data_IF_048896963312
#
_entry.id   IF_048896963312
#
_cell.length_a   1.000
_cell.length_b   1.000
_cell.length_c   1.000
_cell.angle_alpha   90.00
_cell.angle_beta   90.00
_cell.angle_gamma   90.00
#
_symmetry.space_group_name_H-M   'P 1'
#
loop_
_entity.id
_entity.type
_entity.pdbx_description
1 polymer ?
#
# COMPACT_ATOMS: atom_id res chain seq x y z
N UNK A 1 -6.44 40.61 -5.05
CA UNK A 1 -5.90 39.58 -4.42
C UNK A 1 -5.84 38.06 -4.70
N UNK A 2 -4.98 37.76 -5.53
CA UNK A 2 -5.24 36.61 -5.99
C UNK A 2 -4.84 35.42 -5.20
N UNK A 3 -6.16 34.89 -4.76
CA UNK A 3 -5.90 34.02 -3.84
C UNK A 3 -4.94 32.76 -4.45
N UNK A 4 -3.79 32.65 -4.03
CA UNK A 4 -3.14 31.20 -4.49
C UNK A 4 -3.40 30.62 -3.94
N UNK A 5 -3.63 28.73 -4.13
CA UNK A 5 -3.87 28.05 -3.44
C UNK A 5 -3.37 27.44 -2.69
N UNK A 6 -3.41 26.94 -1.21
CA UNK A 6 -2.66 27.21 -0.30
C UNK A 6 -2.49 25.41 -0.38
N UNK A 7 -1.30 25.15 -0.78
CA UNK A 7 -0.77 24.10 -0.60
C UNK A 7 -0.16 23.97 0.53
N UNK A 8 -0.14 22.72 1.57
CA UNK A 8 0.85 22.37 3.30
C UNK A 8 2.00 22.38 2.35
N UNK A 9 3.23 22.87 2.81
CA UNK A 9 4.05 22.59 2.01
C UNK A 9 4.63 21.37 2.70
N UNK A 10 5.06 20.99 3.98
CA UNK A 10 4.96 20.38 4.69
C UNK A 10 3.79 18.96 4.85
N UNK A 11 3.17 18.24 4.31
CA UNK A 11 2.84 17.12 4.31
C UNK A 11 2.99 16.26 4.97
N UNK A 12 2.50 16.22 6.26
CA UNK A 12 2.57 15.12 6.93
C UNK A 12 1.88 13.49 6.91
N UNK A 13 2.55 12.95 6.95
CA UNK A 13 1.64 11.08 6.06
C UNK A 13 2.97 10.06 7.21
N UNK A 14 2.52 8.75 7.12
CA UNK A 14 2.53 7.69 8.01
C UNK A 14 1.89 6.81 7.03
N UNK A 15 2.75 5.63 7.72
CA UNK A 15 1.88 4.23 6.94
C UNK A 15 1.58 2.72 7.85
N UNK A 16 0.84 2.51 8.38
CA UNK A 16 0.71 1.47 8.95
C UNK A 16 0.58 -0.19 8.52
N UNK A 17 1.39 -1.01 8.61
CA UNK A 17 1.68 -2.01 8.06
C UNK A 17 1.25 -3.13 9.29
N UNK A 18 0.40 -4.18 8.68
CA UNK A 18 0.33 -5.16 9.55
C UNK A 18 0.90 -6.32 8.72
N UNK A 19 1.57 -7.45 9.78
CA UNK A 19 2.35 -8.64 9.49
C UNK A 19 1.79 -9.88 9.69
N UNK A 20 1.55 -10.86 8.74
CA UNK A 20 1.60 -12.70 8.84
C UNK A 20 2.53 -12.79 9.49
N UNK A 21 2.47 -13.81 10.29
CA UNK A 21 3.04 -14.95 10.81
C UNK A 21 3.11 -16.20 10.70
N UNK A 22 4.29 -16.96 10.64
CA UNK A 22 4.20 -18.78 10.71
C UNK A 22 5.43 -19.39 11.07
N UNK A 23 5.36 -20.19 12.03
CA UNK A 23 6.43 -21.08 12.55
C UNK A 23 6.40 -22.27 11.88
N UNK A 24 7.73 -22.44 11.73
CA UNK A 24 8.14 -23.57 11.00
C UNK A 24 9.23 -24.54 11.43
N UNK A 25 9.14 -25.88 11.39
CA UNK A 25 9.79 -27.22 11.76
C UNK A 25 9.74 -28.24 10.77
N UNK A 26 10.72 -28.63 10.13
CA UNK A 26 10.76 -29.85 9.10
C UNK A 26 9.64 -29.77 8.56
N UNK A 27 9.18 -28.27 7.67
CA UNK A 27 8.15 -28.29 6.50
C UNK A 27 6.88 -28.12 7.31
N UNK A 28 7.05 -28.26 8.95
CA UNK A 28 5.55 -28.59 9.34
C UNK A 28 5.26 -27.16 10.15
N UNK A 29 3.98 -26.75 10.16
CA UNK A 29 3.82 -25.40 11.42
C UNK A 29 3.76 -26.17 12.94
N UNK A 30 4.38 -25.31 13.68
CA UNK A 30 4.85 -25.68 15.45
C UNK A 30 4.03 -24.76 15.93
N UNK A 31 3.39 -23.73 15.96
CA UNK A 31 2.42 -23.33 16.50
C UNK A 31 1.77 -22.48 15.45
N UNK A 32 0.52 -21.79 16.13
CA UNK A 32 -0.51 -21.20 15.68
C UNK A 32 -0.20 -19.57 15.81
N UNK A 33 -0.62 -18.69 15.14
CA UNK A 33 -0.21 -17.43 14.92
C UNK A 33 -0.32 -16.47 15.99
N UNK A 34 -1.33 -16.49 17.04
CA UNK A 34 -1.53 -16.21 18.32
C UNK A 34 -0.77 -16.42 19.21
N UNK A 35 0.08 -17.46 18.92
CA UNK A 35 1.29 -18.16 19.76
C UNK A 35 2.36 -17.53 19.69
N UNK A 36 2.34 -17.75 18.16
CA UNK A 36 4.18 -17.01 17.99
C UNK A 36 3.99 -15.69 18.01
N UNK A 37 2.70 -14.99 17.64
CA UNK A 37 3.38 -13.15 18.28
C UNK A 37 2.69 -13.00 20.04
N UNK A 38 2.82 -13.78 20.86
CA UNK A 38 2.99 -14.07 22.00
C UNK A 38 4.11 -14.48 22.20
N UNK A 39 5.08 -15.12 21.45
CA UNK A 39 6.56 -15.16 21.32
C UNK A 39 6.98 -14.15 20.85
N UNK A 40 7.12 -13.50 20.02
CA UNK A 40 7.72 -12.41 19.53
C UNK A 40 7.14 -11.06 20.14
N UNK A 41 6.15 -10.98 21.11
CA UNK A 41 5.72 -9.16 22.06
C UNK A 41 6.70 -9.61 23.58
N UNK A 42 7.34 -11.28 23.62
CA UNK A 42 7.48 -11.25 25.19
C UNK A 42 8.78 -10.09 24.95
N UNK A 43 9.94 -9.63 24.55
CA UNK A 43 10.48 -9.05 24.92
C UNK A 43 9.78 -7.64 25.07
N UNK A 44 9.13 -7.29 24.35
CA UNK A 44 8.33 -6.01 24.47
C UNK A 44 7.40 -6.23 25.83
N UNK A 45 6.87 -6.83 26.34
CA UNK A 45 6.14 -6.55 26.90
C UNK A 45 7.16 -7.24 28.20
N UNK A 46 8.38 -7.72 28.46
CA UNK A 46 8.72 -8.07 29.61
C UNK A 46 9.49 -6.23 29.91
N UNK A 47 10.09 -5.23 28.94
CA UNK A 47 10.21 -3.82 29.13
C UNK A 47 9.12 -3.34 29.52
N UNK A 48 8.26 -2.86 28.69
CA UNK A 48 7.15 -1.87 28.86
C UNK A 48 5.88 -2.35 28.91
N UNK A 49 5.92 -3.38 29.63
CA UNK A 49 4.26 -4.22 30.06
C UNK A 49 3.16 -3.63 29.19
N UNK A 50 3.37 -4.32 27.68
CA UNK A 50 2.69 -3.80 27.00
C UNK A 50 2.75 -4.25 25.71
N UNK A 51 1.40 -4.27 24.84
CA UNK A 51 1.97 -5.12 23.80
C UNK A 51 1.52 -4.21 23.01
N UNK A 52 1.52 -2.58 23.30
CA UNK A 52 1.00 -1.29 22.19
C UNK A 52 1.91 -0.46 23.07
N UNK A 53 3.35 0.22 21.99
CA UNK A 53 4.04 1.23 22.73
C UNK A 53 4.98 1.76 21.59
N UNK A 54 5.14 2.71 21.71
CA UNK A 54 5.78 3.91 21.02
C UNK A 54 7.41 3.31 21.12
N UNK A 55 7.76 3.22 19.87
CA UNK A 55 9.64 3.17 19.77
C UNK A 55 10.09 4.39 20.09
N UNK A 56 11.55 4.29 20.12
CA UNK A 56 12.69 5.49 20.20
C UNK A 56 12.29 6.12 18.97
N UNK A 57 11.82 6.29 17.68
CA UNK A 57 11.74 6.91 16.75
C UNK A 57 10.27 7.41 16.66
N UNK A 58 9.69 7.29 17.79
CA UNK A 58 8.40 7.61 17.45
C UNK A 58 7.36 6.78 16.54
N UNK A 59 7.53 5.79 16.00
CA UNK A 59 6.48 4.58 15.49
C UNK A 59 5.84 4.17 16.44
N UNK A 60 4.93 3.32 16.33
CA UNK A 60 3.78 2.77 17.20
C UNK A 60 4.41 1.04 16.58
N UNK A 61 4.56 0.13 17.56
CA UNK A 61 4.53 -1.21 17.43
C UNK A 61 3.58 -1.95 18.41
N UNK A 62 2.32 -2.34 17.52
CA UNK A 62 1.57 -3.15 18.53
C UNK A 62 0.76 -4.42 18.00
N UNK A 63 0.25 -4.97 19.16
CA UNK A 63 -1.04 -6.22 18.36
C UNK A 63 -1.97 -5.66 17.54
N UNK A 64 -2.11 -5.65 16.91
CA UNK A 64 -4.01 -5.84 15.99
C UNK A 64 -5.01 -7.07 16.11
N UNK A 65 -5.92 -6.68 16.23
CA UNK A 65 -7.44 -7.58 15.98
C UNK A 65 -6.93 -9.03 15.38
N UNK A 66 -6.48 -10.12 15.56
CA UNK A 66 -5.95 -11.16 15.58
C UNK A 66 -5.08 -11.43 15.56
N UNK A 67 -4.12 -11.17 16.41
CA UNK A 67 -2.75 -11.01 16.69
C UNK A 67 -1.64 -10.76 15.71
N UNK A 68 -2.29 -9.85 14.97
CA UNK A 68 -1.30 -9.11 13.85
C UNK A 68 -0.47 -8.50 14.78
N UNK A 69 0.90 -8.53 14.15
CA UNK A 69 1.61 -7.57 14.40
C UNK A 69 1.72 -6.51 13.74
N UNK A 70 1.61 -5.07 13.94
CA UNK A 70 1.60 -4.29 13.06
C UNK A 70 2.64 -3.03 13.40
N UNK A 71 2.99 -2.13 12.32
CA UNK A 71 4.20 -1.45 13.00
C UNK A 71 3.59 0.22 11.99
N UNK A 72 2.98 1.30 13.03
CA UNK A 72 2.84 2.08 12.42
C UNK A 72 4.00 3.27 12.86
N UNK A 73 4.34 3.71 11.34
CA UNK A 73 5.37 4.91 11.16
C UNK A 73 5.07 5.76 12.24
N UNK A 74 6.34 6.70 12.52
CA UNK A 74 5.72 7.83 13.38
C UNK A 74 5.36 9.06 11.89
N UNK A 75 4.82 10.15 12.04
CA UNK A 75 4.69 11.44 11.62
C UNK A 75 6.03 11.77 10.55
N UNK A 76 5.65 11.71 9.21
CA UNK A 76 6.80 11.81 8.32
C UNK A 76 6.42 13.07 7.41
N UNK A 77 7.35 13.71 7.11
CA UNK A 77 7.42 14.51 6.21
C UNK A 77 8.23 15.08 4.57
N UNK A 78 8.64 13.84 5.00
CA UNK A 78 9.59 13.48 3.53
C UNK A 78 9.14 12.10 3.12
N UNK A 79 9.33 11.99 1.67
CA UNK A 79 9.20 10.21 1.18
C UNK A 79 10.22 9.53 2.04
N UNK A 80 11.57 9.72 1.66
CA UNK A 80 13.23 9.32 2.44
C UNK A 80 12.59 9.34 3.46
N UNK A 81 12.03 10.00 4.32
CA UNK A 81 12.07 9.45 5.74
C UNK A 81 10.96 8.73 5.93
N UNK A 82 9.62 8.36 5.83
CA UNK A 82 8.74 7.55 5.58
C UNK A 82 9.38 6.31 5.16
N UNK A 83 10.20 6.40 3.91
CA UNK A 83 10.72 4.70 3.66
C UNK A 83 11.35 4.45 4.46
N UNK A 84 12.39 5.49 5.24
CA UNK A 84 13.53 4.36 6.07
C UNK A 84 12.48 3.89 7.35
N UNK A 85 11.46 4.95 7.72
CA UNK A 85 10.41 4.55 9.07
C UNK A 85 9.88 2.93 8.46
N UNK A 86 9.42 2.88 7.41
CA UNK A 86 8.72 1.53 7.35
C UNK A 86 9.82 0.01 7.32
N UNK A 87 11.17 0.90 6.81
CA UNK A 87 12.20 -0.76 6.25
C UNK A 87 12.47 -0.57 8.09
N UNK A 88 12.70 0.52 9.10
CA UNK A 88 12.96 0.36 10.27
C UNK A 88 11.98 -0.73 10.91
N UNK A 89 11.56 -0.77 10.53
CA UNK A 89 9.50 -1.54 11.00
C UNK A 89 9.96 -3.03 10.83
N UNK A 90 10.04 -2.95 9.42
CA UNK A 90 10.79 -4.43 9.33
C UNK A 90 12.05 -5.03 10.09
N UNK A 91 13.14 -4.27 10.16
CA UNK A 91 14.11 -4.57 10.53
C UNK A 91 14.16 -4.85 12.48
N UNK A 92 13.19 -4.42 13.06
CA UNK A 92 12.80 -4.85 14.20
C UNK A 92 11.94 -5.52 14.54
N UNK A 93 10.97 -5.44 13.52
CA UNK A 93 10.24 -6.99 13.45
C UNK A 93 11.24 -8.32 13.19
N UNK A 94 12.02 -8.24 12.17
CA UNK A 94 13.02 -9.48 12.19
C UNK A 94 14.02 -9.82 13.35
N UNK A 95 14.21 -8.63 14.03
CA UNK A 95 14.91 -8.65 15.57
C UNK A 95 14.09 -9.43 16.65
N UNK A 96 12.85 -9.28 16.72
CA UNK A 96 12.32 -9.80 17.78
C UNK A 96 11.63 -10.69 17.34
N UNK A 97 11.64 -11.32 15.65
CA UNK A 97 11.59 -12.82 15.37
C UNK A 97 13.06 -14.29 15.72
N UNK A 98 14.22 -13.23 15.56
CA UNK A 98 15.01 -13.80 16.10
C UNK A 98 15.13 -14.25 17.59
N UNK A 99 14.80 -13.39 18.45
CA UNK A 99 15.07 -12.96 19.83
C UNK A 99 13.69 -14.43 20.00
N UNK A 100 12.55 -14.00 19.35
CA UNK A 100 11.45 -15.34 19.62
C UNK A 100 11.94 -16.56 19.10
N UNK A 101 12.46 -17.00 18.25
CA UNK A 101 13.80 -18.55 18.15
C UNK A 101 14.31 -18.94 19.14
N UNK A 102 14.63 -17.90 19.65
CA UNK A 102 15.90 -18.32 20.55
C UNK A 102 15.61 -18.96 21.93
N UNK A 103 14.18 -18.02 22.01
CA UNK A 103 13.56 -18.29 23.66
C UNK A 103 12.57 -19.63 22.81
N UNK A 104 11.65 -20.30 21.62
CA UNK A 104 11.47 -21.32 21.37
C UNK A 104 12.03 -22.45 21.11
N UNK A 105 13.82 -22.52 21.44
CA UNK A 105 14.87 -22.91 21.06
C UNK A 105 15.18 -23.39 22.44
N UNK A 106 15.05 -23.09 23.44
CA UNK A 106 15.03 -23.02 25.49
C UNK A 106 13.98 -23.76 25.42
N UNK A 107 13.17 -23.31 25.12
CA UNK A 107 11.75 -24.44 25.23
C UNK A 107 11.17 -25.19 24.82
N UNK A 108 12.47 -26.04 23.73
CA UNK A 108 12.63 -27.45 23.21
C UNK A 108 11.62 -27.64 22.22
N UNK A 109 10.40 -26.47 21.78
CA UNK A 109 9.66 -26.67 20.53
C UNK A 109 10.43 -25.77 19.24
N UNK A 110 11.48 -25.31 19.21
CA UNK A 110 12.43 -24.46 17.93
C UNK A 110 11.08 -24.32 16.49
N UNK A 111 11.94 -24.18 15.62
CA UNK A 111 11.63 -23.79 14.83
C UNK A 111 12.01 -22.54 13.59
N UNK A 112 11.98 -21.99 12.60
CA UNK A 112 12.24 -20.78 12.44
C UNK A 112 10.80 -20.18 12.38
N UNK A 113 10.88 -18.20 12.40
CA UNK A 113 9.85 -17.83 12.39
C UNK A 113 9.88 -17.03 10.82
N UNK A 114 9.01 -16.79 10.24
CA UNK A 114 8.67 -16.17 9.02
C UNK A 114 7.30 -15.37 8.97
N UNK A 115 8.03 -13.66 8.95
CA UNK A 115 7.26 -12.56 8.48
C UNK A 115 6.86 -12.06 7.86
N UNK A 116 5.54 -12.12 7.21
CA UNK A 116 5.29 -12.04 5.68
C UNK A 116 4.44 -10.66 5.63
N UNK A 117 5.03 -9.56 4.85
CA UNK A 117 4.98 -8.43 4.30
C UNK A 117 3.51 -8.61 3.31
N UNK A 118 2.59 -9.24 2.98
CA UNK A 118 1.70 -9.71 2.45
C UNK A 118 0.21 -9.06 2.00
N UNK A 119 -0.82 -9.09 1.60
CA UNK A 119 -1.97 -8.64 2.12
C UNK A 119 -3.07 -9.65 2.42
N UNK A 120 -2.79 -11.19 2.05
CA UNK A 120 -3.21 -12.18 1.83
C UNK A 120 -2.66 -13.42 2.25
N UNK A 121 -3.57 -13.91 3.46
CA UNK A 121 -2.92 -15.07 3.56
C UNK A 121 -3.33 -16.60 2.90
N UNK A 122 -3.61 -17.57 3.17
CA UNK A 122 -4.09 -19.03 2.50
C UNK A 122 -5.26 -19.09 2.45
N UNK A 123 -5.46 -18.91 3.89
CA UNK A 123 -7.53 -18.98 4.37
C UNK A 123 -8.18 -17.50 3.92
N UNK A 124 -7.50 -16.77 3.02
CA UNK A 124 -8.44 -15.57 2.19
C UNK A 124 -8.14 -14.41 3.82
N UNK A 125 -7.48 -14.62 4.89
CA UNK A 125 -7.30 -13.27 5.72
C UNK A 125 -6.87 -12.33 5.31
N UNK A 126 -7.12 -11.06 5.34
CA UNK A 126 -6.46 -9.88 4.49
C UNK A 126 -5.92 -9.01 5.85
N UNK A 127 -4.57 -8.66 5.69
CA UNK A 127 -3.56 -7.93 6.62
C UNK A 127 -3.56 -6.24 5.86
N UNK A 128 -3.76 -5.56 6.94
CA UNK A 128 -3.72 -4.33 6.39
C UNK A 128 -2.23 -3.39 5.44
N UNK A 129 -2.17 -2.82 4.80
CA UNK A 129 -1.32 -1.46 4.90
C UNK A 129 -1.90 0.00 4.44
N UNK A 130 -2.29 0.52 5.66
CA UNK A 130 -2.87 2.07 5.46
C UNK A 130 -2.01 2.87 5.59
N UNK A 131 -2.08 3.97 4.75
CA UNK A 131 -1.90 5.42 4.00
C UNK A 131 -2.23 6.01 4.63
N UNK A 132 -2.09 6.98 5.68
CA UNK A 132 -1.97 8.20 6.32
C UNK A 132 -1.62 9.36 5.92
N UNK A 133 -2.52 10.41 5.42
CA UNK A 133 -2.04 11.74 4.99
C UNK A 133 -3.12 12.87 6.29
N UNK A 134 -2.84 13.56 6.36
CA UNK A 134 -2.55 15.30 7.13
C UNK A 134 -3.32 16.31 5.53
N UNK A 135 -4.33 16.30 6.00
CA UNK A 135 -4.99 16.91 4.63
C UNK A 135 -5.83 18.34 4.90
N UNK A 136 -6.14 19.19 4.01
CA UNK A 136 -6.81 20.36 4.89
C UNK A 136 -7.93 20.47 4.89
N UNK A 137 -9.00 21.06 5.49
CA UNK A 137 -10.71 21.33 5.79
C UNK A 137 -11.14 22.20 4.75
N UNK A 138 -10.06 22.72 3.95
CA UNK A 138 -10.67 23.67 3.39
C UNK A 138 -11.50 23.29 1.67
N UNK A 139 -11.54 21.68 1.96
CA UNK A 139 -12.27 20.93 0.94
C UNK A 139 -13.23 20.07 1.88
N UNK A 140 -14.39 19.84 0.79
CA UNK A 140 -15.28 18.93 1.53
C UNK A 140 -14.58 17.63 1.06
N UNK A 141 -14.49 16.58 2.11
CA UNK A 141 -13.69 14.96 1.97
C UNK A 141 -14.71 14.15 0.96
N UNK A 142 -15.96 14.40 0.92
CA UNK A 142 -16.96 13.44 -0.53
C UNK A 142 -16.49 14.77 -1.80
N UNK A 143 -15.89 15.62 -1.51
CA UNK A 143 -15.72 16.59 -2.76
C UNK A 143 -14.06 15.59 -3.45
N UNK A 144 -13.23 15.89 -2.25
CA UNK A 144 -12.02 15.56 -2.09
C UNK A 144 -11.87 13.87 -2.62
N UNK A 145 -13.03 13.31 -2.12
CA UNK A 145 -12.89 12.04 -2.58
C UNK A 145 -13.53 11.43 -3.16
N UNK A 146 -14.34 11.74 -4.11
CA UNK A 146 -14.76 11.51 -5.33
C UNK A 146 -13.77 11.59 -6.62
N UNK A 147 -12.86 13.07 -6.13
CA UNK A 147 -11.42 13.21 -7.33
C UNK A 147 -10.34 12.01 -7.16
N UNK A 148 -9.93 11.36 -6.06
CA UNK A 148 -8.87 10.66 -5.86
C UNK A 148 -9.49 9.76 -6.16
N UNK A 149 -10.83 9.35 -6.06
CA UNK A 149 -11.23 7.73 -5.69
C UNK A 149 -10.92 7.22 -7.45
N UNK A 150 -10.93 7.50 -8.61
CA UNK A 150 -10.37 7.10 -10.00
C UNK A 150 -8.73 7.01 -9.76
N UNK A 151 -7.96 7.79 -9.69
CA UNK A 151 -6.89 7.64 -9.32
C UNK A 151 -6.39 6.31 -8.45
N UNK A 152 -7.02 6.07 -6.66
CA UNK A 152 -6.81 5.02 -6.52
C UNK A 152 -7.18 3.72 -6.89
N UNK A 153 -7.91 3.40 -7.47
CA UNK A 153 -8.50 2.09 -7.82
C UNK A 153 -7.56 1.52 -9.50
N UNK A 154 -7.17 2.97 -9.80
CA UNK A 154 -6.28 2.38 -11.21
C UNK A 154 -4.63 2.29 -10.81
N UNK A 155 -4.46 3.02 -9.59
CA UNK A 155 -2.86 3.32 -8.55
C UNK A 155 -2.36 1.59 -8.62
N UNK A 156 -2.98 0.87 -8.98
CA UNK A 156 -2.51 -0.52 -8.72
C UNK A 156 -1.57 -1.47 -10.00
N UNK A 157 -1.66 -0.45 -11.27
CA UNK A 157 -1.07 -0.76 -12.26
C UNK A 157 0.48 0.06 -11.96
N UNK A 158 0.59 0.62 -11.06
CA UNK A 158 1.64 1.22 -10.72
C UNK A 158 2.29 0.30 -9.67
N UNK A 159 1.51 0.20 -8.64
CA UNK A 159 2.56 -0.21 -7.17
C UNK A 159 1.99 -1.33 -6.31
N UNK A 160 0.74 -2.08 -7.03
CA UNK A 160 -0.24 -3.59 -6.84
C UNK A 160 1.62 -4.47 -6.44
N UNK A 161 1.29 -5.28 -5.33
CA UNK A 161 1.63 -6.52 -4.83
C UNK A 161 1.66 -7.99 -5.89
N UNK A 162 0.87 -7.84 -6.66
CA UNK A 162 0.66 -8.96 -7.44
C UNK A 162 0.77 -10.15 -6.86
N UNK A 163 -0.33 -11.00 -7.23
CA UNK A 163 -0.79 -12.61 -6.27
C UNK A 163 -1.51 -13.76 -7.45
N UNK A 164 -0.92 -15.04 -7.01
CA UNK A 164 -2.17 -15.44 -8.20
C UNK A 164 -3.09 -15.85 -7.62
N UNK A 165 -4.67 -15.58 -8.25
CA UNK A 165 -5.47 -15.91 -8.13
C UNK A 165 -6.55 -17.00 -8.65
N UNK A 166 -6.98 -17.70 -8.34
CA UNK A 166 -7.60 -18.30 -8.94
C UNK A 166 -7.32 -18.54 -10.57
N UNK A 167 -5.71 -19.26 -10.82
CA UNK A 167 -5.18 -20.12 -11.81
C UNK A 167 -4.77 -18.43 -12.53
N UNK A 168 -4.92 -17.61 -11.94
CA UNK A 168 -4.31 -16.04 -12.63
C UNK A 168 -3.87 -15.32 -12.16
N UNK A 169 -2.96 -14.51 -12.73
CA UNK A 169 -1.65 -13.53 -12.30
C UNK A 169 -3.24 -11.74 -11.98
N UNK A 170 -2.97 -11.42 -11.21
CA UNK A 170 -3.79 -10.12 -10.34
C UNK A 170 -2.76 -9.11 -10.25
N UNK A 171 -3.11 -8.12 -10.27
CA UNK A 171 -2.36 -6.69 -9.91
C UNK A 171 -2.21 -6.51 -8.40
N UNK A 172 -3.77 -6.84 -7.64
CA UNK A 172 -3.50 -5.69 -6.36
C UNK A 172 -3.73 -7.67 -5.57
N UNK A 173 -3.31 -7.42 -4.26
CA UNK A 173 -3.98 -8.47 -3.53
C UNK A 173 -5.12 -8.03 -3.02
N UNK A 174 -5.79 -6.37 -2.75
CA UNK A 174 -6.55 -5.69 -1.55
C UNK A 174 -7.45 -5.70 -2.53
N UNK A 175 -7.71 -5.69 -4.14
CA UNK A 175 -9.03 -4.88 -4.60
C UNK A 175 -10.08 -5.53 -4.49
N UNK A 176 -10.12 -6.92 -3.94
CA UNK A 176 -11.04 -7.94 -3.54
C UNK A 176 -11.43 -7.55 -2.08
N UNK A 177 -10.74 -6.52 -1.29
CA UNK A 177 -11.12 -6.51 -0.13
C UNK A 177 -11.35 -5.55 0.07
N UNK A 178 -11.80 -4.46 -0.73
CA UNK A 178 -12.92 -3.25 -0.63
C UNK A 178 -14.24 -3.33 -0.75
N UNK A 179 -15.28 -2.65 -0.16
CA UNK A 179 -16.59 -2.62 -0.74
C UNK A 179 -17.23 -1.57 -0.57
N UNK A 180 -16.39 -0.88 -0.09
CA UNK A 180 -17.39 0.86 -0.54
C UNK A 180 -16.16 1.62 -0.85
N UNK A 181 -16.10 3.01 -1.49
CA UNK A 181 -15.27 3.77 -2.09
C UNK A 181 -14.95 4.58 -0.96
N UNK A 182 -15.79 5.13 -0.58
CA UNK A 182 -15.53 6.49 1.16
C UNK A 182 -16.39 6.06 1.84
N UNK A 183 -16.55 6.06 3.21
CA UNK A 183 -17.28 5.76 3.98
C UNK A 183 -16.38 5.87 5.65
N UNK A 184 -17.11 6.08 6.17
CA UNK A 184 -16.89 6.20 8.24
C UNK A 184 -16.81 5.09 8.56
N UNK A 185 -17.32 4.12 8.15
CA UNK A 185 -17.98 2.69 8.89
C UNK A 185 -15.93 1.67 8.58
N UNK A 186 -15.73 1.41 9.93
CA UNK A 186 -13.93 0.64 10.33
C UNK A 186 -14.29 -0.83 10.30
N UNK A 187 -15.11 -1.36 10.50
CA UNK A 187 -15.34 -2.91 10.52
C UNK A 187 -16.19 -3.94 10.10
N UNK A 188 -17.37 -3.26 9.41
CA UNK A 188 -18.28 -3.87 8.39
C UNK A 188 -17.59 -3.67 7.06
N UNK A 189 -17.55 -2.86 6.70
CA UNK A 189 -17.51 -2.50 5.47
C UNK A 189 -15.77 -1.72 4.92
N UNK A 190 -15.21 -2.57 4.24
CA UNK A 190 -13.50 -1.84 4.56
C UNK A 190 -13.46 -0.54 3.11
N UNK A 191 -13.94 0.63 3.41
CA UNK A 191 -13.90 1.41 2.24
C UNK A 191 -12.20 1.77 1.62
N UNK A 192 -12.64 2.32 0.22
CA UNK A 192 -11.01 2.80 -0.03
C UNK A 192 -10.61 3.50 0.74
N UNK A 193 -11.27 5.11 0.89
CA UNK A 193 -10.75 5.88 1.84
C UNK A 193 -11.90 5.58 2.90
N UNK A 194 -11.27 6.33 4.30
CA UNK A 194 -11.88 5.81 5.72
C UNK A 194 -11.46 7.42 5.80
N UNK A 195 -13.27 7.88 5.96
CA UNK A 195 -13.46 9.63 6.89
C UNK A 195 -13.14 9.55 7.97
N UNK A 196 -12.57 8.63 8.81
CA UNK A 196 -13.04 8.70 10.18
C UNK A 196 -11.77 9.89 10.84
N UNK A 197 -12.34 10.64 11.02
CA UNK A 197 -11.50 11.86 11.56
C UNK A 197 -10.68 11.76 12.93
N UNK A 198 -9.98 11.57 12.29
CA UNK A 198 -8.47 11.47 13.91
C UNK A 198 -7.27 11.96 13.56
N UNK A 199 -7.06 13.53 13.37
CA UNK A 199 -5.95 14.29 12.69
C UNK A 199 -5.07 14.11 13.70
N UNK A 200 -4.95 13.81 15.13
CA UNK A 200 -3.63 13.91 15.82
C UNK A 200 -2.83 15.34 15.87
N UNK A 201 -3.51 15.90 15.37
CA UNK A 201 -3.18 17.63 15.47
C UNK A 201 -4.18 18.67 15.17
N UNK A 202 -3.99 19.75 15.11
CA UNK A 202 -5.16 20.70 15.05
C UNK A 202 -6.41 20.71 14.32
N UNK A 203 -6.95 20.13 14.60
CA UNK A 203 -8.43 19.44 13.60
C UNK A 203 -9.40 20.50 13.67
N UNK A 204 -9.30 22.29 13.86
CA UNK A 204 -9.72 22.95 13.03
C UNK A 204 -9.49 23.44 12.10
N UNK A 205 -7.78 22.84 11.50
CA UNK A 205 -6.97 23.07 10.54
C UNK A 205 -6.94 21.59 9.74
N UNK A 206 -6.92 20.99 10.27
CA UNK A 206 -6.33 19.40 9.31
C UNK A 206 -7.73 18.40 10.00
N UNK A 207 -7.40 17.25 8.80
CA UNK A 207 -7.77 15.72 8.90
C UNK A 207 -7.45 14.89 8.17
N UNK A 208 -7.30 14.16 8.96
CA UNK A 208 -6.72 12.70 8.75
C UNK A 208 -7.48 12.23 7.48
N UNK A 209 -6.38 11.94 5.81
CA UNK A 209 -7.24 11.32 5.04
C UNK A 209 -6.30 9.57 5.36
N UNK A 210 -7.69 8.83 5.27
CA UNK A 210 -7.00 7.01 5.99
C UNK A 210 -7.32 6.76 4.81
N UNK A 211 -6.54 6.22 3.55
CA UNK A 211 -6.25 5.37 2.12
C UNK A 211 -6.03 3.66 2.93
N UNK A 212 -6.59 2.87 2.58
CA UNK A 212 -6.96 1.53 3.29
C UNK A 212 -6.54 0.88 1.89
N UNK A 213 -6.78 0.80 0.93
CA UNK A 213 -6.67 -0.08 -0.44
C UNK A 213 -5.31 -0.72 -0.84
N UNK A 214 -4.54 0.37 -0.39
CA UNK A 214 -2.81 0.32 -1.24
C UNK A 214 -2.87 -1.44 -0.68
N UNK A 215 -1.84 -2.38 -1.49
CA UNK A 215 -1.22 -3.48 -1.16
C UNK A 215 -0.05 -2.82 -0.50
N UNK A 216 0.53 -3.74 0.17
CA UNK A 216 2.24 -3.84 0.76
C UNK A 216 3.25 -3.91 0.16
N UNK A 217 4.11 -3.20 -0.04
CA UNK A 217 5.74 -2.86 -0.87
C UNK A 217 6.84 -3.34 -0.61
N UNK A 218 7.26 -4.56 -1.15
CA UNK A 218 8.86 -5.02 -0.66
C UNK A 218 9.81 -3.97 -1.33
N UNK A 219 9.57 -4.17 -2.58
CA UNK A 219 10.43 -2.74 -3.33
C UNK A 219 10.08 -1.63 -2.60
N UNK A 220 11.58 -1.10 -2.29
CA UNK A 220 11.25 1.02 -2.01
C UNK A 220 11.16 1.32 -2.93
N UNK A 221 11.31 1.17 -4.24
CA UNK A 221 10.66 2.11 -5.58
C UNK A 221 9.02 2.12 -5.56
N UNK A 222 8.53 0.82 -5.55
CA UNK A 222 6.98 0.81 -5.54
C UNK A 222 6.43 1.63 -4.46
N UNK A 223 7.24 1.16 -3.23
CA UNK A 223 6.52 2.34 -1.94
C UNK A 223 6.46 3.88 -2.21
N UNK A 224 7.76 4.44 -2.43
CA UNK A 224 8.35 5.70 -3.10
C UNK A 224 7.16 5.84 -4.28
N UNK A 225 7.18 5.47 -5.09
CA UNK A 225 6.02 5.18 -6.15
C UNK A 225 4.38 5.54 -5.31
N UNK A 226 3.82 4.72 -4.77
CA UNK A 226 2.57 4.42 -3.96
C UNK A 226 2.41 6.04 -3.44
N UNK A 227 3.30 6.24 -2.29
CA UNK A 227 2.97 7.58 -1.44
C UNK A 227 3.08 8.59 -2.27
N UNK A 228 4.52 8.86 -2.87
CA UNK A 228 4.61 10.05 -3.66
C UNK A 228 3.69 10.28 -4.87
N UNK A 229 3.10 9.96 -5.49
CA UNK A 229 1.95 9.78 -6.78
C UNK A 229 0.47 10.48 -6.08
N UNK A 230 0.29 9.69 -4.87
CA UNK A 230 -0.67 9.84 -3.92
C UNK A 230 -0.41 11.41 -3.30
N UNK A 231 0.55 11.38 -2.88
CA UNK A 231 1.23 13.08 -2.25
C UNK A 231 1.24 13.64 -3.18
N UNK A 232 1.64 13.48 -4.58
CA UNK A 232 1.28 14.85 -5.64
C UNK A 232 -0.03 15.16 -6.08
N UNK A 233 -1.09 14.02 -6.30
CA UNK A 233 -2.36 13.91 -6.00
C UNK A 233 -3.07 14.79 -5.03
N UNK A 234 -3.11 14.57 -4.15
CA UNK A 234 -3.38 15.68 -3.03
C UNK A 234 -3.52 16.86 -3.37
N UNK A 235 -1.80 16.95 -3.50
CA UNK A 235 -1.28 18.56 -3.12
C UNK A 235 -2.02 19.51 -4.43
N UNK A 236 -2.36 18.97 -5.69
CA UNK A 236 -2.91 19.08 -6.54
C UNK A 236 -4.03 19.69 -6.33
N UNK A 237 -5.12 18.59 -5.78
CA UNK A 237 -6.30 18.95 -5.48
C UNK A 237 -6.81 19.98 -4.43
N UNK A 238 -6.08 19.88 -3.43
CA UNK A 238 -5.49 20.98 -2.44
C UNK A 238 -5.67 22.53 -3.31
N UNK A 239 -4.77 22.36 -3.77
CA UNK A 239 -4.49 23.35 -4.82
C UNK A 239 -5.64 23.97 -5.38
N UNK A 240 -6.02 23.44 -5.90
CA UNK A 240 -7.53 22.97 -7.00
C UNK A 240 -6.87 23.12 -8.69
N UNK A 241 -5.89 22.80 -8.57
CA UNK A 241 -5.16 22.18 -9.93
C UNK A 241 -6.20 21.42 -11.39
N UNK A 242 -6.00 21.67 -12.08
CA UNK A 242 -6.39 21.42 -13.58
C UNK A 242 -6.16 19.85 -13.31
N UNK A 243 -6.80 18.86 -12.95
CA UNK A 243 -6.70 17.48 -12.94
C UNK A 243 -7.88 17.13 -13.65
N UNK A 244 -7.36 16.10 -14.76
CA UNK A 244 -8.75 15.34 -15.41
C UNK A 244 -9.79 14.81 -14.34
N UNK A 245 -11.27 15.30 -14.36
CA UNK A 245 -12.42 14.39 -13.91
C UNK A 245 -12.86 13.26 -14.37
N UNK A 246 -12.71 12.19 -13.44
CA UNK A 246 -13.36 11.14 -14.06
C UNK A 246 -14.22 10.27 -13.07
N UNK A 247 -15.57 10.76 -13.14
CA UNK A 247 -16.73 10.72 -12.26
C UNK A 247 -17.21 8.97 -12.43
N UNK A 248 -16.33 7.94 -12.24
CA UNK A 248 -16.79 6.83 -12.11
C UNK A 248 -17.94 6.15 -11.35
N UNK A 249 -19.12 5.19 -11.91
CA UNK A 249 -19.88 5.30 -12.10
C UNK A 249 -19.64 4.03 -10.26
N UNK A 250 -19.00 3.17 -11.11
CA UNK A 250 -19.02 1.47 -9.83
C UNK A 250 -17.54 1.23 -9.66
N UNK A 251 -17.16 2.08 -8.88
CA UNK A 251 -15.71 2.01 -8.34
C UNK A 251 -15.19 0.73 -7.92
N UNK A 252 -16.06 0.19 -6.59
CA UNK A 252 -15.91 -1.16 -6.08
C UNK A 252 -15.66 -2.31 -7.90
N UNK A 253 -16.86 -2.55 -8.74
CA UNK A 253 -16.24 -3.29 -9.57
C UNK A 253 -15.43 -2.91 -10.18
N UNK A 254 -15.33 -1.97 -10.62
CA UNK A 254 -13.71 -1.36 -11.33
C UNK A 254 -12.70 -1.79 -11.15
N UNK A 255 -12.14 -1.67 -9.38
CA UNK A 255 -11.09 -1.80 -8.97
C UNK A 255 -10.88 -3.70 -9.34
N UNK A 256 -11.48 -4.10 -8.63
CA UNK A 256 -11.56 -5.53 -9.35
C UNK A 256 -11.30 -6.03 -10.71
N UNK A 257 -12.06 -5.53 -11.54
CA UNK A 257 -12.05 -5.72 -13.13
C UNK A 257 -10.17 -5.55 -13.49
N UNK A 258 -9.82 -3.80 -13.17
CA UNK A 258 -8.48 -3.73 -13.60
C UNK A 258 -7.92 -4.53 -12.63
N UNK A 259 -7.95 -5.06 -11.72
CA UNK A 259 -6.60 -6.04 -10.94
C UNK A 259 -6.22 -7.12 -11.61
N UNK A 260 -7.15 -7.89 -12.45
CA UNK A 260 -7.36 -9.06 -13.43
C UNK A 260 -6.60 -8.25 -14.97
N UNK A 261 -6.34 -7.12 -14.97
CA UNK A 261 -5.45 -6.77 -16.66
C UNK A 261 -4.36 -6.04 -16.21
N UNK A 262 -3.82 -6.93 -16.63
CA UNK A 262 -2.24 -5.84 -16.13
C UNK A 262 -1.97 -5.03 -17.67
N UNK A 263 -2.73 -4.82 -18.39
CA UNK A 263 -2.61 -3.83 -20.09
C UNK A 263 -3.21 -2.67 -19.54
N UNK A 264 -3.83 -2.43 -18.52
CA UNK A 264 -4.27 -1.50 -18.14
C UNK A 264 -5.57 -0.92 -18.90
N UNK A 265 -6.36 -1.70 -19.67
CA UNK A 265 -7.27 -1.54 -21.07
C UNK A 265 -8.47 -1.34 -20.54
N UNK A 266 -8.89 -2.36 -19.35
CA UNK A 266 -10.24 -2.14 -18.90
C UNK A 266 -10.83 -0.87 -18.99
N UNK A 267 -12.20 -0.80 -19.48
CA UNK A 267 -12.93 0.00 -19.81
C UNK A 267 -13.87 0.59 -18.45
N UNK A 268 -13.93 1.39 -17.84
CA UNK A 268 -14.36 1.93 -16.70
C UNK A 268 -15.13 2.87 -17.04
N UNK A 269 -16.72 2.74 -16.78
CA UNK A 269 -18.13 3.50 -17.05
C UNK A 269 -18.14 4.63 -16.14
N UNK A 270 -18.00 5.84 -16.89
CA UNK A 270 -18.24 7.05 -16.01
C UNK A 270 -19.82 7.53 -15.87
N UNK A 271 -20.30 8.24 -15.57
CA UNK A 271 -21.89 8.32 -15.08
C UNK A 271 -22.47 8.82 -16.20
N UNK A 272 -21.64 9.64 -16.95
CA UNK A 272 -22.15 9.77 -18.17
C UNK A 272 -22.59 9.23 -19.11
N UNK A 273 -21.99 8.33 -18.90
CA UNK A 273 -22.15 6.87 -19.77
C UNK A 273 -20.53 6.68 -20.59
N UNK A 274 -20.15 7.38 -20.91
CA UNK A 274 -18.79 7.72 -21.29
C UNK A 274 -17.99 6.54 -21.15
N UNK A 275 -16.85 6.03 -21.64
CA UNK A 275 -15.90 5.23 -21.35
C UNK A 275 -14.52 5.43 -20.93
N UNK A 276 -13.17 5.32 -20.28
CA UNK A 276 -12.04 5.72 -19.90
C UNK A 276 -11.53 5.01 -19.65
N UNK A 277 -10.03 4.22 -20.34
CA UNK A 277 -9.46 3.04 -19.45
C UNK A 277 -8.94 3.42 -18.53
N UNK A 278 -8.37 2.17 -17.64
CA UNK A 278 -7.46 2.59 -16.00
C UNK A 278 -6.40 2.85 -16.76
N UNK A 279 -5.68 2.43 -17.69
CA UNK A 279 -4.26 3.44 -18.25
C UNK A 279 -4.38 4.67 -18.61
N UNK A 280 -5.82 5.37 -19.21
CA UNK A 280 -5.43 6.71 -19.67
C UNK A 280 -6.06 7.50 -18.14
N UNK A 281 -6.85 6.98 -17.07
CA UNK A 281 -6.68 7.55 -15.66
C UNK A 281 -5.65 8.11 -15.75
N UNK A 282 -4.71 7.21 -15.43
CA UNK A 282 -3.37 7.21 -14.94
C UNK A 282 -2.59 8.07 -15.75
N UNK A 283 -2.55 7.94 -16.74
CA UNK A 283 -1.63 8.96 -18.02
C UNK A 283 -2.42 10.48 -18.02
N UNK A 284 -3.39 11.00 -17.36
CA UNK A 284 -3.98 11.92 -17.54
C UNK A 284 -3.86 13.00 -16.65
N UNK A 285 -3.87 12.28 -15.06
CA UNK A 285 -3.38 12.34 -13.49
C UNK A 285 -1.47 12.17 -13.74
N UNK A 286 -0.98 11.39 -14.45
CA UNK A 286 0.25 11.59 -14.37
C UNK A 286 0.62 13.47 -15.10
N UNK A 287 0.39 13.58 -16.12
CA UNK A 287 0.08 14.82 -16.81
C UNK A 287 0.40 15.77 -16.17
N UNK A 288 -1.21 15.53 -15.36
CA UNK A 288 -1.45 17.13 -14.64
C UNK A 288 -0.13 16.83 -12.93
N UNK A 289 0.37 15.89 -13.01
CA UNK A 289 1.34 15.91 -11.76
C UNK A 289 2.48 16.75 -12.43
N UNK A 290 3.13 16.33 -13.62
CA UNK A 290 3.92 16.47 -14.49
C UNK A 290 4.25 18.30 -14.23
N UNK A 291 2.87 18.43 -14.81
CA UNK A 291 3.19 20.03 -14.77
C UNK A 291 2.78 20.87 -13.34
N UNK A 292 2.38 20.10 -12.71
CA UNK A 292 2.01 20.42 -10.80
C UNK A 292 3.66 20.95 -10.24
N UNK A 293 4.48 19.49 -10.90
CA UNK A 293 5.84 19.73 -10.33
C UNK A 293 6.54 21.14 -10.70
N UNK A 294 6.35 21.38 -11.87
CA UNK A 294 7.02 22.28 -12.66
C UNK A 294 7.27 23.79 -11.80
N UNK A 295 5.94 23.99 -11.08
CA UNK A 295 5.30 25.17 -10.41
C UNK A 295 4.78 25.26 -8.76
N UNK A 296 5.25 23.81 -8.28
CA UNK A 296 5.22 23.21 -6.79
C UNK A 296 6.18 24.14 -6.09
N UNK A 297 5.58 24.86 -5.07
CA UNK A 297 7.12 25.33 -3.91
C UNK A 297 7.62 24.37 -3.92
N UNK A 298 8.82 24.69 -3.27
CA UNK A 298 10.32 23.79 -3.13
C UNK A 298 10.27 23.97 -1.42
N UNK A 299 8.76 23.43 -0.77
CA UNK A 299 8.76 22.82 0.57
C UNK A 299 8.40 22.03 0.55
N UNK A 300 8.50 21.36 2.22
CA UNK A 300 8.07 19.79 2.60
C UNK A 300 8.90 18.83 2.36
N UNK A 301 8.16 17.67 1.53
CA UNK A 301 9.23 16.83 0.38
C UNK A 301 10.13 17.34 -0.45
N UNK A 302 11.07 16.98 -0.84
CA UNK A 302 12.26 17.52 -1.56
C UNK A 302 11.64 17.51 -3.27
N UNK A 303 11.82 18.24 -3.98
CA UNK A 303 11.34 18.51 -5.23
C UNK A 303 11.78 16.90 -6.09
N UNK A 304 13.30 17.15 -5.56
CA UNK A 304 13.74 16.09 -6.35
C UNK A 304 13.18 14.58 -5.57
N UNK A 305 12.78 14.08 -4.83
CA UNK A 305 12.13 12.92 -4.29
C UNK A 305 10.62 12.78 -5.28
N UNK A 306 10.18 13.84 -5.47
CA UNK A 306 9.05 13.62 -6.33
C UNK A 306 9.13 13.28 -7.90
N UNK A 307 10.46 14.28 -8.24
CA UNK A 307 10.71 13.99 -9.55
C UNK A 307 11.15 12.74 -9.88
N UNK A 308 11.73 11.79 -9.19
CA UNK A 308 11.89 10.66 -9.20
C UNK A 308 10.36 9.45 -9.35
N UNK A 309 9.67 10.25 -8.63
CA UNK A 309 8.46 9.23 -8.61
C UNK A 309 7.90 9.82 -9.58
N UNK A 310 8.06 10.77 -10.57
CA UNK A 310 7.31 11.23 -12.06
C UNK A 310 8.39 10.05 -12.65
N UNK A 311 9.61 10.45 -12.45
CA UNK A 311 10.36 9.75 -13.63
C UNK A 311 9.84 8.06 -13.86
N UNK A 312 10.30 7.14 -12.36
CA UNK A 312 9.31 6.09 -12.39
C UNK A 312 7.78 5.95 -12.89
N UNK A 313 7.14 7.17 -12.42
CA UNK A 313 5.54 6.28 -12.74
C UNK A 313 5.42 6.40 -14.31
N UNK A 314 6.29 7.71 -14.99
CA UNK A 314 5.92 7.48 -16.61
C UNK A 314 6.77 6.25 -17.03
N UNK A 315 7.83 5.62 -16.80
CA UNK A 315 8.10 4.31 -16.89
C UNK A 315 7.53 3.50 -16.90
N UNK A 316 6.28 3.06 -15.73
CA UNK A 316 5.58 2.37 -15.49
C UNK A 316 4.50 2.43 -16.63
N UNK A 317 4.35 3.11 -16.98
CA UNK A 317 3.14 4.22 -17.93
C UNK A 317 3.45 3.22 -18.72
N UNK A 318 4.86 3.13 -19.18
CA UNK A 318 5.29 3.45 -21.00
C UNK A 318 5.06 1.57 -20.89
N UNK A 319 5.85 1.44 -19.55
CA UNK A 319 5.75 -0.83 -19.53
C UNK A 319 4.77 -0.94 -19.77
N UNK A 320 3.54 -0.70 -19.26
CA UNK A 320 2.11 -1.48 -19.60
C UNK A 320 1.79 -0.64 -20.73
N UNK A 321 1.74 0.37 -21.41
CA UNK A 321 1.50 0.76 -22.54
C UNK A 321 2.29 -0.24 -23.70
N UNK A 322 3.10 -0.59 -23.58
CA UNK A 322 3.81 -1.30 -24.69
C UNK A 322 4.34 -2.62 -24.31
N UNK A 323 3.75 -3.46 -22.99
CA UNK A 323 3.34 -4.28 -22.35
C UNK A 323 5.24 -5.16 -22.46
N UNK A 324 6.03 -4.03 -22.45
CA UNK A 324 7.23 -4.52 -22.11
C UNK A 324 7.88 -4.13 -20.59
N UNK A 325 8.06 -4.73 -20.00
CA UNK A 325 7.96 -4.56 -18.51
C UNK A 325 9.66 -4.59 -17.74
N UNK A 326 10.70 -5.33 -19.15
CA UNK A 326 12.30 -4.98 -18.60
C UNK A 326 12.77 -3.65 -18.08
N UNK A 327 12.02 -2.79 -18.15
CA UNK A 327 12.66 -1.28 -17.57
C UNK A 327 12.02 -1.08 -16.13
N UNK A 328 11.18 -2.22 -15.84
CA UNK A 328 11.06 -1.55 -14.70
C UNK A 328 11.24 -3.41 -13.52
N UNK A 329 11.91 -3.97 -13.84
CA UNK A 329 11.99 -5.59 -13.94
C UNK A 329 11.96 -5.81 -12.64
N UNK A 330 13.06 -4.59 -12.08
CA UNK A 330 13.33 -5.06 -10.48
C UNK A 330 12.79 -3.68 -9.36
N UNK A 331 11.71 -3.09 -9.87
CA UNK A 331 11.83 -2.10 -9.05
C UNK A 331 10.07 -2.05 -8.65
N UNK A 332 8.95 -2.37 -9.71
CA UNK A 332 7.63 -2.62 -9.23
C UNK A 332 7.62 -3.94 -8.94
N UNK A 333 6.55 -3.95 -7.30
CA UNK A 333 6.47 -5.48 -6.93
C UNK A 333 5.94 -6.64 -7.68
N UNK A 334 4.58 -6.00 -8.64
CA UNK A 334 4.02 -6.93 -9.45
C UNK A 334 5.00 -7.49 -10.33
N UNK A 335 5.71 -6.91 -10.97
CA UNK A 335 6.39 -6.67 -11.84
C UNK A 335 7.11 -7.85 -11.66
N UNK A 336 8.29 -7.53 -10.68
CA UNK A 336 9.15 -8.92 -9.79
C UNK A 336 8.60 -10.30 -9.61
N UNK A 337 7.37 -10.06 -9.15
CA UNK A 337 6.68 -11.22 -8.62
C UNK A 337 6.01 -11.89 -10.01
N UNK A 338 5.38 -11.50 -10.66
CA UNK A 338 4.96 -12.15 -12.35
C UNK A 338 6.54 -12.28 -12.77
N UNK A 339 7.43 -11.75 -13.10
CA UNK A 339 9.08 -12.83 -13.64
C UNK A 339 9.45 -14.28 -12.66
N UNK A 340 9.54 -13.46 -11.13
CA UNK A 340 9.65 -14.58 -10.37
C UNK A 340 8.51 -16.05 -10.83
N UNK A 341 7.32 -15.73 -10.92
CA UNK A 341 6.19 -16.87 -11.32
C UNK A 341 6.14 -17.38 -12.65
N UNK A 342 6.97 -16.51 -13.68
CA UNK A 342 6.92 -17.13 -15.01
C UNK A 342 7.58 -17.86 -15.25
N UNK A 343 9.25 -18.06 -14.17
CA UNK A 343 10.02 -18.89 -14.53
C UNK A 343 9.65 -20.27 -13.84
N UNK A 344 8.79 -20.34 -12.91
CA UNK A 344 8.07 -21.68 -12.46
C UNK A 344 7.14 -21.75 -13.48
N UNK A 345 6.16 -21.23 -14.09
CA UNK A 345 4.82 -21.43 -15.12
C UNK A 345 5.53 -22.20 -15.90
N UNK A 346 6.85 -21.65 -16.42
CA UNK A 346 7.32 -22.32 -17.92
C UNK A 346 8.17 -23.82 -17.43
N UNK A 347 8.38 -23.77 -16.48
CA UNK A 347 9.33 -25.13 -15.47
C UNK A 347 7.57 -26.36 -15.62
N UNK A 348 6.70 -25.80 -15.17
CA UNK A 348 5.18 -26.64 -14.88
C UNK A 348 4.54 -26.89 -15.90
N UNK A 349 4.87 -26.42 -17.28
CA UNK A 349 3.91 -26.72 -18.40
C UNK A 349 3.09 -25.69 -19.16
N UNK A 350 3.10 -24.58 -18.08
CA UNK A 350 2.10 -23.48 -18.20
C UNK A 350 0.71 -23.02 -17.71
N UNK A 351 0.75 -23.92 -16.85
CA UNK A 351 -0.61 -23.84 -15.63
C UNK A 351 -0.15 -23.09 -14.30
N UNK A 352 -0.58 -22.12 -14.04
CA UNK A 352 -0.98 -21.65 -12.91
C UNK A 352 -1.65 -22.04 -11.85
N UNK A 353 -2.42 -23.07 -12.16
CA UNK A 353 -3.02 -23.61 -10.75
C UNK A 353 -2.59 -25.01 -10.33
N UNK A 354 -1.15 -25.26 -11.22
CA UNK A 354 -0.68 -26.15 -9.84
C UNK A 354 0.07 -25.97 -8.92
N UNK A 355 -0.20 -27.04 -7.85
CA UNK A 355 0.09 -26.72 -6.66
C UNK A 355 2.13 -26.31 -6.27
N UNK A 356 2.18 -26.42 -6.62
CA UNK A 356 3.91 -25.88 -6.61
C UNK A 356 3.68 -23.89 -6.99
N UNK A 357 2.88 -23.77 -7.88
CA UNK A 357 2.60 -22.23 -7.99
C UNK A 357 2.37 -21.60 -7.04
N UNK A 358 1.47 -22.43 -5.85
CA UNK A 358 1.15 -21.87 -4.43
C UNK A 358 2.29 -21.79 -3.49
N UNK A 359 3.09 -23.10 -3.50
CA UNK A 359 3.62 -23.31 -2.34
C UNK A 359 5.11 -22.50 -2.00
N UNK A 360 5.39 -21.64 -3.54
CA UNK A 360 6.75 -21.28 -3.44
C UNK A 360 5.85 -19.69 -3.46
N UNK A 361 4.95 -19.19 -3.38
CA UNK A 361 4.55 -17.84 -3.29
C UNK A 361 3.78 -17.55 -2.31
N UNK A 362 4.38 -18.57 -1.13
CA UNK A 362 3.68 -17.87 0.21
C UNK A 362 5.01 -17.64 1.23
N UNK A 363 6.21 -17.92 0.73
CA UNK A 363 7.32 -17.57 1.50
C UNK A 363 7.98 -15.93 1.27
#
# INVERSE_FOLDING_TARGET
>A
MTDQPVVYPRRIMGVETEFGLTAMRDGSAVLGPEEIARYLFKPVVAQYKSTNVFTDNAARLYLDVGAHPEYATAECDSLTQLLNHDKAGELLFNDLAAQAEETLAKEGIGGDIYMFKNNVDSAGNSYGTHENYLISRGLSLKHFGKRLLPFLITRQLLCGAGMIKNGQFVLSQRADQVWEGVSSATTRTRPIINTRDEPHGDSSRFRRMHVIVGDSNMAEPSFALKVGSTQLVIEMLEAEWDIPAFDVAEPIKHIKEIAADPTGQTPLVLKDGSTVTALEVQRGVYEAATRWLEQRPDEGTPVEELRRVLELWGRVLTAVEKQDFEPVSTEIDWVIKRNLLERYRARLGGDWSHPVSYTHLRA
#
